data_IF_462007272958
#
_entry.id   IF_462007272958
#
_cell.length_a   1.000
_cell.length_b   1.000
_cell.length_c   1.000
_cell.angle_alpha   90.00
_cell.angle_beta   90.00
_cell.angle_gamma   90.00
#
_symmetry.space_group_name_H-M   'P 1'
#
loop_
_entity.id
_entity.type
_entity.pdbx_description
1 polymer ?
#
# COMPACT_ATOMS: atom_id res chain seq x y z
N UNK A 1 4.46 42.44 19.75
CA UNK A 1 3.94 41.33 19.72
C UNK A 1 3.04 40.45 18.72
N UNK A 2 3.37 41.32 17.49
CA UNK A 2 2.72 40.86 16.01
C UNK A 2 3.34 39.70 15.49
N UNK A 3 4.76 40.15 15.27
CA UNK A 3 6.47 39.19 15.04
C UNK A 3 6.04 37.65 15.22
N UNK A 4 6.10 37.27 16.90
CA UNK A 4 5.60 36.02 17.50
C UNK A 4 4.68 35.32 16.75
N UNK A 5 3.66 35.70 16.48
CA UNK A 5 2.04 35.18 16.12
C UNK A 5 2.12 34.84 14.71
N UNK A 6 2.91 35.19 14.01
CA UNK A 6 3.42 35.44 12.32
C UNK A 6 4.44 34.29 12.18
N UNK A 7 5.34 34.20 12.68
CA UNK A 7 6.13 32.97 12.91
C UNK A 7 5.65 31.67 13.59
N UNK A 8 4.83 31.85 14.13
CA UNK A 8 4.19 30.83 15.10
C UNK A 8 2.98 30.04 13.89
N UNK A 9 2.12 31.21 13.21
CA UNK A 9 1.88 30.46 12.15
C UNK A 9 2.06 30.17 10.89
N UNK A 10 3.25 30.81 10.78
CA UNK A 10 4.43 30.33 9.74
C UNK A 10 5.01 28.87 9.77
N UNK A 11 5.46 28.24 10.91
CA UNK A 11 5.94 27.42 11.68
C UNK A 11 4.83 26.28 11.04
N UNK A 12 3.49 26.58 11.96
CA UNK A 12 2.17 25.64 11.96
C UNK A 12 1.56 24.89 10.21
N UNK A 13 2.20 26.08 9.59
CA UNK A 13 1.23 25.52 8.02
C UNK A 13 2.91 25.03 7.19
N UNK A 14 3.60 25.04 7.72
CA UNK A 14 5.36 24.22 7.59
C UNK A 14 5.11 23.41 7.87
N UNK A 15 5.14 22.92 9.25
CA UNK A 15 4.47 21.50 10.05
C UNK A 15 3.76 20.96 9.20
N UNK A 16 2.38 21.65 8.37
CA UNK A 16 1.14 20.82 8.35
C UNK A 16 1.81 20.57 6.51
N UNK A 17 2.65 21.35 5.83
CA UNK A 17 2.61 21.13 4.53
C UNK A 17 3.71 19.71 4.58
N UNK A 18 4.85 19.94 5.68
CA UNK A 18 5.63 18.68 5.85
C UNK A 18 4.93 17.62 5.98
N UNK A 19 4.20 17.28 6.65
CA UNK A 19 2.71 16.59 6.96
C UNK A 19 2.18 15.97 5.89
N UNK A 20 1.65 16.36 4.95
CA UNK A 20 1.06 16.43 4.29
C UNK A 20 2.47 16.23 2.68
N UNK A 21 3.65 16.71 2.50
CA UNK A 21 4.57 15.85 1.76
C UNK A 21 4.69 14.44 2.09
N UNK A 22 5.18 14.42 3.22
CA UNK A 22 5.91 13.29 3.70
C UNK A 22 5.61 11.95 3.02
N UNK A 23 3.99 11.73 2.96
CA UNK A 23 3.91 10.32 2.50
C UNK A 23 4.08 10.04 0.95
N UNK A 24 4.21 11.04 0.31
CA UNK A 24 4.79 11.60 -0.89
C UNK A 24 6.20 11.02 -1.12
N UNK A 25 7.12 11.03 -0.47
CA UNK A 25 8.59 10.66 -0.57
C UNK A 25 8.83 9.31 -1.25
N UNK A 26 7.85 8.81 -0.42
CA UNK A 26 8.65 6.76 -0.58
C UNK A 26 7.97 6.71 -2.37
N UNK A 27 6.97 7.06 -3.01
CA UNK A 27 6.75 6.71 -3.98
C UNK A 27 7.38 7.84 -4.95
N UNK A 28 8.17 8.91 -4.76
CA UNK A 28 9.03 9.84 -5.08
C UNK A 28 10.26 8.92 -5.62
N UNK A 29 10.84 7.99 -4.68
CA UNK A 29 12.03 7.36 -4.35
C UNK A 29 11.49 5.75 -5.67
N UNK A 30 10.34 5.55 -4.70
CA UNK A 30 9.99 4.20 -5.98
C UNK A 30 10.06 4.51 -7.97
N UNK A 31 9.36 6.35 -8.06
CA UNK A 31 9.52 6.52 -9.44
C UNK A 31 11.04 6.46 -9.84
N UNK A 32 11.67 7.05 -9.22
CA UNK A 32 13.30 7.41 -9.44
C UNK A 32 13.81 5.61 -9.99
N UNK A 33 13.41 5.02 -9.08
CA UNK A 33 14.09 3.78 -9.04
C UNK A 33 13.27 3.40 -10.43
N UNK A 34 12.06 3.40 -10.86
CA UNK A 34 11.24 2.58 -11.85
C UNK A 34 11.74 3.64 -13.01
N UNK A 35 12.10 5.04 -12.79
CA UNK A 35 13.00 5.44 -14.43
C UNK A 35 14.27 5.04 -14.72
N UNK A 36 14.55 4.44 -13.52
CA UNK A 36 16.12 4.02 -14.46
C UNK A 36 15.83 2.83 -14.84
N UNK A 37 15.47 1.93 -14.10
CA UNK A 37 14.62 0.23 -14.86
C UNK A 37 14.27 0.46 -16.22
N UNK A 38 13.04 0.99 -16.03
CA UNK A 38 12.48 1.36 -17.32
C UNK A 38 13.29 2.50 -18.26
N UNK A 39 14.10 3.08 -18.23
CA UNK A 39 14.92 3.76 -19.06
C UNK A 39 15.49 2.71 -20.58
N UNK A 40 15.62 1.26 -20.35
CA UNK A 40 15.50 0.73 -21.61
C UNK A 40 14.84 0.10 -22.19
N UNK A 41 13.22 0.40 -21.60
CA UNK A 41 12.36 0.26 -22.25
C UNK A 41 12.03 1.86 -23.18
N UNK A 42 12.35 2.86 -22.50
CA UNK A 42 11.94 4.40 -23.14
C UNK A 42 12.77 4.45 -24.13
N UNK A 43 14.44 4.02 -23.65
CA UNK A 43 15.10 4.39 -24.73
C UNK A 43 14.48 3.49 -26.23
N UNK A 44 14.28 2.10 -26.15
CA UNK A 44 13.68 1.12 -27.21
C UNK A 44 12.46 2.04 -27.94
N UNK A 45 11.49 2.52 -27.17
CA UNK A 45 10.57 3.03 -27.66
C UNK A 45 10.69 4.52 -28.50
N UNK A 46 11.92 5.30 -27.82
CA UNK A 46 12.68 6.44 -28.43
C UNK A 46 13.36 6.47 -29.80
N UNK A 47 14.18 5.01 -30.23
CA UNK A 47 14.79 4.48 -30.84
C UNK A 47 13.78 4.70 -32.31
N UNK A 48 12.39 4.44 -31.70
CA UNK A 48 11.44 3.61 -33.31
C UNK A 48 10.93 5.37 -33.82
N UNK A 49 10.89 6.29 -32.68
CA UNK A 49 10.50 7.36 -32.77
C UNK A 49 11.04 8.63 -31.89
N UNK A 50 12.37 9.12 -32.58
CA UNK A 50 13.14 9.76 -31.90
C UNK A 50 12.85 11.45 -31.90
N UNK A 51 12.28 11.77 -32.47
CA UNK A 51 11.81 13.44 -32.38
C UNK A 51 10.43 13.47 -31.03
N UNK A 52 9.83 12.02 -30.60
CA UNK A 52 8.52 12.35 -30.23
C UNK A 52 8.68 11.51 -28.67
N UNK A 53 9.52 12.46 -28.11
CA UNK A 53 10.18 12.01 -26.34
C UNK A 53 8.69 11.93 -25.51
N UNK A 54 7.96 12.56 -25.44
CA UNK A 54 6.54 12.60 -24.53
C UNK A 54 5.34 11.21 -25.36
N UNK A 55 5.71 10.43 -26.44
CA UNK A 55 5.62 9.60 -26.78
C UNK A 55 6.28 8.60 -26.49
N UNK A 56 6.93 8.43 -26.34
CA UNK A 56 8.08 7.45 -25.69
C UNK A 56 7.91 6.84 -24.50
N UNK A 57 7.87 8.74 -23.47
CA UNK A 57 7.47 8.44 -22.01
C UNK A 57 6.04 7.64 -21.55
N UNK A 58 5.45 8.24 -22.64
CA UNK A 58 3.72 7.67 -22.01
C UNK A 58 3.48 6.11 -22.33
N UNK A 59 4.59 5.95 -23.57
CA UNK A 59 4.01 4.42 -23.55
C UNK A 59 4.81 3.85 -22.46
N UNK A 60 6.46 4.13 -22.01
CA UNK A 60 6.75 3.19 -21.22
C UNK A 60 5.80 3.59 -20.07
N UNK A 61 5.18 4.84 -19.36
CA UNK A 61 4.43 4.61 -18.42
C UNK A 61 2.93 3.43 -18.45
N UNK A 62 2.65 3.80 -19.84
CA UNK A 62 1.37 2.23 -20.08
C UNK A 62 2.10 1.07 -19.51
N UNK A 63 3.38 1.13 -19.96
CA UNK A 63 3.44 -0.39 -19.87
C UNK A 63 3.67 -0.88 -18.07
N UNK A 64 4.39 0.23 -17.51
CA UNK A 64 4.66 0.41 -16.18
C UNK A 64 3.62 0.26 -15.30
N UNK A 65 2.06 1.06 -15.56
CA UNK A 65 1.34 1.13 -14.79
C UNK A 65 0.17 -0.20 -15.23
N UNK A 66 0.40 -0.99 -16.25
CA UNK A 66 -0.50 -2.45 -16.68
C UNK A 66 0.62 -3.46 -15.99
N UNK A 67 2.11 -3.57 -15.97
CA UNK A 67 3.12 -4.17 -15.59
C UNK A 67 2.30 -4.50 -13.65
N UNK A 68 1.77 -2.91 -13.29
CA UNK A 68 2.15 -3.17 -12.10
C UNK A 68 0.11 -3.40 -11.25
N UNK A 69 -0.39 -2.81 -12.40
CA UNK A 69 -2.07 -2.65 -11.90
C UNK A 69 -2.30 -4.26 -11.90
N UNK A 70 -2.09 -4.86 -13.23
CA UNK A 70 -2.62 -5.84 -13.52
C UNK A 70 -2.54 -7.32 -12.57
N UNK A 71 -1.09 -7.34 -12.18
CA UNK A 71 -0.53 -8.41 -10.81
C UNK A 71 -1.22 -7.96 -9.58
N UNK A 72 -1.13 -6.71 -9.11
CA UNK A 72 -1.63 -5.98 -7.94
C UNK A 72 -3.77 -6.72 -7.97
N UNK A 73 -4.20 -6.47 -8.88
CA UNK A 73 -5.62 -6.85 -9.00
C UNK A 73 -5.91 -8.14 -9.24
N UNK A 74 -5.07 -9.18 -9.40
CA UNK A 74 -5.05 -10.31 -9.60
C UNK A 74 -4.67 -11.19 -8.38
N UNK A 75 -3.56 -10.77 -7.43
CA UNK A 75 -3.24 -11.07 -5.56
C UNK A 75 -4.52 -10.54 -5.02
N UNK A 76 -4.75 -9.42 -5.32
CA UNK A 76 -6.03 -8.91 -4.37
C UNK A 76 -7.28 -9.72 -5.00
N UNK A 77 -7.64 -10.05 -6.15
CA UNK A 77 -8.42 -10.83 -6.00
C UNK A 77 -8.27 -12.16 -5.24
N UNK A 78 -7.08 -12.66 -5.75
CA UNK A 78 -6.92 -13.84 -4.94
C UNK A 78 -7.07 -13.98 -3.44
N UNK A 79 -7.12 -12.96 -2.80
CA UNK A 79 -6.33 -12.85 -1.26
C UNK A 79 -8.42 -12.56 -0.93
N UNK A 80 -9.16 -11.55 -1.90
CA UNK A 80 -10.47 -11.31 -1.33
C UNK A 80 -11.27 -12.78 -1.79
N UNK A 81 -11.08 -13.47 -2.25
CA UNK A 81 -11.71 -15.19 -2.66
C UNK A 81 -11.35 -16.13 -1.81
N UNK A 82 -9.64 -16.14 -1.31
CA UNK A 82 -9.60 -16.98 -0.21
C UNK A 82 -10.19 -16.61 1.09
N UNK A 83 -10.18 -15.21 1.60
CA UNK A 83 -11.26 -14.94 2.66
C UNK A 83 -12.58 -14.85 2.77
N UNK A 84 -13.01 -15.01 1.37
CA UNK A 84 -14.48 -15.02 1.27
C UNK A 84 -14.75 -16.25 1.40
N UNK A 85 -13.67 -17.55 0.88
CA UNK A 85 -13.89 -18.83 0.51
C UNK A 85 -14.06 -19.45 2.06
N UNK A 86 -12.97 -19.23 2.99
CA UNK A 86 -13.25 -19.12 4.53
C UNK A 86 -14.29 -18.56 5.33
N UNK A 87 -14.88 -17.81 4.96
CA UNK A 87 -16.08 -17.47 5.89
C UNK A 87 -17.34 -18.22 5.24
N UNK A 88 -16.87 -18.18 4.11
CA UNK A 88 -18.78 -19.21 3.56
C UNK A 88 -18.40 -20.64 3.98
N UNK A 89 -17.79 -21.67 4.49
CA UNK A 89 -17.22 -22.63 4.57
C UNK A 89 -17.44 -22.36 5.99
N UNK A 90 -17.18 -21.62 6.93
CA UNK A 90 -17.69 -21.81 8.37
C UNK A 90 -19.04 -21.38 8.11
N UNK A 91 -19.56 -20.89 7.60
CA UNK A 91 -21.41 -20.46 7.70
C UNK A 91 -22.10 -21.98 6.97
N UNK A 92 -21.35 -22.22 5.94
CA UNK A 92 -22.54 -23.25 5.11
C UNK A 92 -22.42 -25.07 5.85
N UNK A 93 -21.51 -25.20 7.04
CA UNK A 93 -20.87 -25.88 7.61
C UNK A 93 -20.61 -27.17 6.70
N UNK A 94 -19.83 -27.37 6.34
CA UNK A 94 -19.09 -28.45 5.56
C UNK A 94 -17.86 -28.59 5.95
N UNK A 95 -17.28 -27.80 6.75
CA UNK A 95 -16.75 -27.82 8.36
C UNK A 95 -17.82 -28.16 9.54
N UNK A 96 -17.90 -29.73 9.15
CA UNK A 96 -18.53 -30.26 10.64
C UNK A 96 -17.85 -29.92 11.87
N UNK A 97 -18.33 -28.31 12.16
CA UNK A 97 -17.48 -27.43 12.97
C UNK A 97 -18.09 -27.91 14.95
N UNK A 98 -19.30 -28.61 14.54
CA UNK A 98 -19.48 -29.52 15.67
C UNK A 98 -18.95 -30.45 15.76
N UNK A 99 -18.57 -31.41 14.82
CA UNK A 99 -17.33 -32.54 15.23
C UNK A 99 -15.85 -31.96 15.14
N UNK A 100 -15.76 -30.89 14.59
CA UNK A 100 -14.17 -30.11 14.87
C UNK A 100 -14.13 -29.81 16.36
N UNK A 101 -15.36 -29.32 17.20
CA UNK A 101 -15.37 -28.68 18.37
C UNK A 101 -15.40 -30.00 19.29
N UNK A 102 -16.09 -30.83 19.00
CA UNK A 102 -16.25 -32.24 19.60
C UNK A 102 -14.88 -33.23 19.79
N UNK A 103 -14.11 -32.77 18.48
CA UNK A 103 -13.05 -33.34 18.76
C UNK A 103 -11.94 -32.65 19.19
N UNK A 104 -11.98 -31.20 19.58
CA UNK A 104 -10.84 -30.60 20.37
C UNK A 104 -11.21 -30.56 21.74
N UNK A 105 -12.56 -30.63 21.99
CA UNK A 105 -12.51 -30.35 23.25
C UNK A 105 -12.16 -32.26 23.54
N UNK A 106 -12.73 -33.28 23.17
CA UNK A 106 -12.55 -34.42 23.72
C UNK A 106 -10.88 -34.80 23.33
N UNK A 107 -9.76 -33.83 22.94
CA UNK A 107 -8.87 -34.11 23.42
C UNK A 107 -8.25 -33.56 24.90
N UNK A 108 -8.74 -32.39 25.46
CA UNK A 108 -8.59 -31.80 26.69
C UNK A 108 -8.31 -33.08 27.57
N UNK A 109 -7.39 -32.55 28.82
CA UNK A 109 -7.52 -32.87 30.05
C UNK A 109 -9.28 -33.17 30.96
N UNK A 110 -9.36 -34.23 31.18
CA UNK A 110 -10.87 -34.67 32.14
C UNK A 110 -11.00 -33.18 32.90
N UNK A 111 -10.28 -32.70 33.56
CA UNK A 111 -10.07 -31.68 34.19
C UNK A 111 -10.67 -30.19 33.71
N UNK A 112 -10.50 -29.87 32.43
CA UNK A 112 -10.96 -28.82 31.69
C UNK A 112 -12.12 -29.24 31.31
N UNK A 113 -12.59 -30.47 30.87
CA UNK A 113 -13.78 -31.25 30.30
C UNK A 113 -14.75 -30.87 31.34
N UNK A 114 -14.71 -31.12 32.59
CA UNK A 114 -15.54 -30.72 33.63
C UNK A 114 -16.28 -29.60 33.65
N UNK A 115 -15.06 -28.45 33.76
CA UNK A 115 -15.06 -27.29 34.09
C UNK A 115 -15.78 -26.40 32.97
N UNK A 116 -15.50 -27.22 31.52
CA UNK A 116 -16.38 -26.27 30.33
C UNK A 116 -17.77 -26.86 30.58
N UNK A 117 -18.18 -28.42 30.66
CA UNK A 117 -19.58 -28.56 30.82
C UNK A 117 -20.05 -27.80 32.08
N UNK A 118 -19.51 -27.78 33.35
CA UNK A 118 -19.88 -26.89 34.39
C UNK A 118 -20.72 -25.29 33.95
N UNK A 119 -19.25 -24.75 33.38
CA UNK A 119 -19.78 -23.34 33.01
C UNK A 119 -21.01 -23.34 31.64
N UNK A 120 -21.04 -24.31 31.16
CA UNK A 120 -21.82 -24.19 30.16
C UNK A 120 -21.65 -23.83 28.75
N UNK A 121 -19.67 -24.06 28.80
CA UNK A 121 -19.28 -23.74 27.41
C UNK A 121 -19.07 -24.83 26.41
N UNK A 122 -19.60 -26.24 27.17
CA UNK A 122 -19.43 -27.93 26.43
C UNK A 122 -20.56 -27.97 25.66
N UNK A 123 -21.54 -26.75 25.32
CA UNK A 123 -22.41 -26.98 24.44
C UNK A 123 -21.80 -26.00 23.04
N UNK A 124 -22.24 -26.80 22.27
CA UNK A 124 -21.92 -26.32 20.61
C UNK A 124 -22.96 -25.57 20.17
N UNK A 125 -24.30 -25.64 20.86
CA UNK A 125 -25.59 -24.31 20.42
C UNK A 125 -25.27 -23.59 20.96
N UNK A 126 -24.70 -23.22 22.25
CA UNK A 126 -24.32 -22.06 23.23
C UNK A 126 -23.25 -21.38 22.49
N UNK A 127 -22.37 -22.17 21.81
CA UNK A 127 -20.85 -21.52 21.67
C UNK A 127 -21.13 -20.98 19.60
N UNK A 128 -22.09 -21.52 19.10
CA UNK A 128 -22.75 -20.89 17.75
C UNK A 128 -23.60 -19.82 17.87
N UNK A 129 -24.53 -20.05 19.14
CA UNK A 129 -25.10 -18.53 19.11
C UNK A 129 -24.60 -17.54 19.59
N UNK A 130 -23.22 -17.84 20.47
CA UNK A 130 -22.05 -16.63 20.68
C UNK A 130 -21.40 -16.41 19.41
N UNK A 131 -21.13 -17.09 18.65
CA UNK A 131 -20.16 -16.93 17.32
C UNK A 131 -20.95 -16.06 16.41
N UNK A 132 -22.91 -16.29 16.27
CA UNK A 132 -23.44 -15.48 15.98
C UNK A 132 -23.58 -13.93 16.58
N UNK A 133 -24.13 -14.05 17.95
CA UNK A 133 -23.76 -12.76 18.37
C UNK A 133 -22.67 -11.80 17.74
N UNK A 134 -21.55 -12.08 18.40
CA UNK A 134 -20.13 -11.89 17.57
C UNK A 134 -19.96 -11.31 16.54
N UNK A 135 -20.62 -12.04 15.23
CA UNK A 135 -20.59 -11.99 13.92
C UNK A 135 -21.23 -10.71 13.56
N UNK A 136 -22.29 -10.90 14.26
CA UNK A 136 -23.58 -9.54 14.77
C UNK A 136 -22.36 -7.90 14.68
N UNK A 137 -22.44 -8.46 16.15
CA UNK A 137 -21.32 -7.21 16.50
C UNK A 137 -20.00 -6.73 15.73
N UNK A 138 -19.18 -7.72 15.40
CA UNK A 138 -17.92 -7.86 14.05
C UNK A 138 -18.55 -7.13 12.32
N UNK A 139 -20.09 -7.76 12.13
CA UNK A 139 -20.34 -7.11 11.33
C UNK A 139 -19.95 -5.46 11.07
N UNK A 140 -20.36 -5.14 11.99
CA UNK A 140 -20.43 -3.34 12.91
C UNK A 140 -18.83 -3.01 12.69
N UNK A 141 -18.01 -3.80 13.05
CA UNK A 141 -16.25 -3.55 13.01
C UNK A 141 -15.86 -3.53 11.86
N UNK A 142 -15.88 -4.87 10.58
CA UNK A 142 -15.55 -5.05 9.33
C UNK A 142 -16.24 -3.54 8.89
N UNK A 143 -17.58 -3.29 8.85
CA UNK A 143 -17.98 -2.17 7.69
C UNK A 143 -17.63 -1.14 8.13
N UNK A 144 -17.01 -0.94 9.28
CA UNK A 144 -15.98 0.64 9.51
C UNK A 144 -14.70 0.61 9.21
N UNK A 145 -13.87 -0.84 9.37
CA UNK A 145 -12.76 -1.17 8.91
C UNK A 145 -12.95 -1.15 7.36
N UNK A 146 -13.61 -1.83 6.41
CA UNK A 146 -14.17 -1.79 4.84
C UNK A 146 -14.02 0.08 4.77
N UNK A 147 -14.67 1.12 5.46
CA UNK A 147 -14.63 2.31 4.76
C UNK A 147 -13.07 3.06 5.61
N UNK A 148 -12.51 2.12 6.48
CA UNK A 148 -11.12 2.86 6.59
C UNK A 148 -9.95 2.40 5.42
N UNK A 149 -10.38 1.09 5.05
CA UNK A 149 -9.40 0.51 3.57
C UNK A 149 -9.66 0.90 2.61
N UNK A 150 -11.18 1.86 2.27
CA UNK A 150 -11.92 2.64 1.15
C UNK A 150 -10.95 3.92 1.44
N UNK A 151 -10.34 4.56 2.51
CA UNK A 151 -9.69 5.70 2.44
C UNK A 151 -8.11 5.40 2.46
N UNK A 152 -7.94 3.81 2.32
CA UNK A 152 -6.52 3.29 2.52
C UNK A 152 -6.09 3.95 0.81
N UNK A 153 -7.47 3.29 0.02
CA UNK A 153 -7.08 2.94 -1.71
C UNK A 153 -6.95 4.56 -2.04
N UNK A 154 -7.64 5.69 -1.50
CA UNK A 154 -7.14 6.66 -2.24
C UNK A 154 -5.76 7.03 -1.70
N UNK A 155 -5.55 6.95 -0.92
CA UNK A 155 -3.60 7.13 -0.62
C UNK A 155 -2.99 6.34 -1.71
N UNK A 156 -2.93 5.24 -1.69
CA UNK A 156 -2.81 4.13 -2.94
C UNK A 156 -2.60 4.98 -4.04
N UNK A 157 -3.70 4.85 -4.68
CA UNK A 157 -4.19 6.06 -6.29
C UNK A 157 -3.25 7.02 -6.06
N UNK A 158 -3.21 8.14 -5.19
CA UNK A 158 -3.03 9.04 -5.31
C UNK A 158 -1.39 8.97 -5.46
N UNK A 159 -0.72 8.31 -4.56
CA UNK A 159 0.50 7.89 -4.21
C UNK A 159 1.13 7.52 -5.77
N UNK A 160 0.21 6.29 -6.01
CA UNK A 160 0.47 5.18 -7.69
C UNK A 160 0.66 6.68 -8.59
N UNK A 161 -0.09 7.34 -8.47
CA UNK A 161 -0.36 8.72 -9.79
C UNK A 161 0.50 9.58 -9.92
N UNK A 162 1.15 9.88 -8.57
CA UNK A 162 2.40 11.24 -8.45
C UNK A 162 3.47 9.94 -8.63
N UNK A 163 3.33 8.73 -8.08
CA UNK A 163 4.58 8.15 -8.70
C UNK A 163 4.94 8.14 -9.88
N UNK A 164 3.47 7.43 -10.84
CA UNK A 164 3.92 7.82 -12.40
C UNK A 164 3.80 8.97 -12.79
N UNK A 165 3.40 10.10 -12.24
CA UNK A 165 4.01 11.37 -13.30
C UNK A 165 5.57 11.61 -12.82
N UNK A 166 6.08 11.53 -11.19
CA UNK A 166 7.49 11.64 -11.08
C UNK A 166 8.23 10.62 -12.09
N UNK A 167 7.94 9.17 -12.44
CA UNK A 167 8.36 8.42 -13.25
C UNK A 167 8.49 9.37 -14.42
N UNK A 168 7.29 9.70 -15.11
CA UNK A 168 7.38 10.00 -16.49
C UNK A 168 7.97 11.80 -16.58
N UNK A 169 8.41 12.36 -16.24
CA UNK A 169 8.70 13.41 -15.53
C UNK A 169 10.66 13.27 -15.70
N UNK A 170 10.96 11.93 -14.73
CA UNK A 170 12.22 11.38 -14.87
C UNK A 170 12.46 10.80 -16.35
N UNK A 171 11.81 9.96 -16.97
CA UNK A 171 11.95 9.37 -17.94
C UNK A 171 12.38 10.19 -18.79
N UNK A 172 11.92 11.44 -18.90
CA UNK A 172 11.77 12.53 -20.41
C UNK A 172 13.03 13.52 -20.00
N UNK A 173 12.57 13.98 -18.52
CA UNK A 173 13.55 14.98 -18.56
C UNK A 173 14.84 14.61 -17.57
N UNK A 174 15.04 13.16 -17.36
CA UNK A 174 15.98 13.46 -16.45
C UNK A 174 17.35 13.42 -16.86
N UNK A 175 17.69 13.93 -17.59
CA UNK A 175 19.01 14.18 -18.03
C UNK A 175 19.24 15.61 -17.72
N UNK A 176 17.90 16.41 -18.41
CA UNK A 176 18.48 18.14 -18.40
C UNK A 176 18.18 18.18 -16.74
N UNK A 177 17.26 17.48 -15.81
CA UNK A 177 17.29 17.47 -14.36
C UNK A 177 18.41 17.63 -13.74
N UNK A 178 19.03 16.15 -13.96
CA UNK A 178 20.22 15.84 -13.41
C UNK A 178 21.50 16.58 -14.25
N UNK A 179 21.70 17.10 -15.06
CA UNK A 179 22.16 18.25 -15.17
C UNK A 179 22.41 19.80 -14.13
N UNK A 180 21.06 19.90 -14.64
CA UNK A 180 20.98 20.84 -13.64
C UNK A 180 21.31 21.18 -12.06
N UNK A 181 20.94 19.85 -11.85
CA UNK A 181 21.33 19.41 -9.82
C UNK A 181 22.71 19.62 -10.04
N UNK A 182 23.11 18.94 -10.61
CA UNK A 182 24.70 18.84 -10.69
C UNK A 182 25.45 20.08 -10.98
N UNK A 183 24.80 21.28 -11.96
CA UNK A 183 25.19 22.49 -12.21
C UNK A 183 24.97 23.52 -11.34
N UNK A 184 23.97 22.90 -10.06
CA UNK A 184 23.31 23.85 -8.91
C UNK A 184 24.24 23.47 -7.71
N UNK A 185 24.66 22.05 -7.71
CA UNK A 185 25.50 21.61 -6.48
C UNK A 185 26.92 22.46 -6.84
N UNK A 186 27.55 23.29 -5.55
CA UNK A 186 28.56 23.82 -6.05
C UNK A 186 30.22 22.61 -5.60
N UNK A 187 29.90 21.76 -6.59
CA UNK A 187 31.17 20.97 -6.51
C UNK A 187 32.02 21.54 -7.21
N UNK A 188 33.10 22.16 -5.83
CA UNK A 188 34.25 22.94 -5.71
C UNK A 188 35.33 22.48 -6.90
N UNK A 189 35.11 23.38 -7.96
CA UNK A 189 36.47 23.60 -8.37
C UNK A 189 37.61 24.01 -7.70
N UNK A 190 37.59 23.65 -6.32
CA UNK A 190 38.57 23.54 -5.18
C UNK A 190 39.53 22.52 -4.86
N UNK A 191 39.44 21.66 -5.81
CA UNK A 191 40.25 20.30 -5.98
C UNK A 191 41.36 20.14 -6.88
N UNK A 192 41.38 21.36 -8.51
CA UNK A 192 41.65 21.08 -9.16
C UNK A 192 42.88 22.26 -9.25
N UNK A 193 42.79 23.30 -8.48
CA UNK A 193 43.60 24.54 -8.30
C UNK A 193 45.00 23.75 -7.53
N UNK A 194 45.32 22.65 -6.36
CA UNK A 194 46.19 22.30 -5.69
C UNK A 194 46.91 20.96 -6.09
N UNK A 195 46.52 20.85 -7.72
CA UNK A 195 47.67 19.69 -8.24
C UNK A 195 48.12 20.49 -9.75
N UNK A 196 47.71 21.80 -10.46
CA UNK A 196 48.89 22.40 -11.09
C UNK A 196 49.82 23.23 -10.42
#
# INVERSE_FOLDING_TARGET
MEQGGFLFFLGLVTAALLVVILPFLQPLLWAALAAIMFQPLYRWFLRRNPHRENQAASATLLVITVAVILPAVLIGSAVVNEAAGLVVEFQDGEIDAAEWFREVVGVLPANLQQWLQASGWGDFEIFQQRLQELAEDSVGLIAEQAIAFGGSIVGIVLGFGVGLYASFFLLRDGRSIGENILASLPFEREIADRLS
#
